data_IF_824946542011
#
_entry.id   IF_824946542011
#
_cell.length_a   1.000
_cell.length_b   1.000
_cell.length_c   1.000
_cell.angle_alpha   90.00
_cell.angle_beta   90.00
_cell.angle_gamma   90.00
#
_symmetry.space_group_name_H-M   'P 1'
#
loop_
_entity.id
_entity.type
_entity.pdbx_description
1 polymer ?
#
# COMPACT_ATOMS: atom_id res chain seq x y z
N UNK A 1 -10.61 -30.38 25.06
CA UNK A 1 -11.66 -29.54 23.96
C UNK A 1 -10.77 -28.47 23.60
N UNK A 2 -10.75 -28.69 22.32
CA UNK A 2 -10.10 -27.51 21.22
C UNK A 2 -10.98 -26.12 21.51
N UNK A 3 -9.93 -25.40 21.18
CA UNK A 3 -10.39 -23.82 21.72
C UNK A 3 -11.23 -22.87 20.36
N UNK A 4 -12.05 -22.69 20.96
CA UNK A 4 -13.22 -21.82 20.10
C UNK A 4 -12.83 -20.89 19.82
N UNK A 5 -12.02 -21.52 18.03
CA UNK A 5 -11.80 -19.67 17.19
C UNK A 5 -12.46 -19.17 17.15
N UNK A 6 -12.20 -17.86 17.75
CA UNK A 6 -12.84 -16.50 17.79
C UNK A 6 -12.68 -15.92 16.53
N UNK A 7 -13.89 -15.37 15.83
CA UNK A 7 -14.82 -15.02 14.33
C UNK A 7 -13.30 -14.13 13.95
N UNK A 8 -12.92 -14.56 12.84
CA UNK A 8 -12.13 -13.43 12.31
C UNK A 8 -12.25 -11.96 11.90
N UNK A 9 -13.52 -11.97 12.03
CA UNK A 9 -14.03 -10.14 12.16
C UNK A 9 -13.49 -9.62 13.30
N UNK A 10 -13.72 -10.56 14.46
CA UNK A 10 -13.81 -9.85 15.86
C UNK A 10 -11.91 -9.17 15.75
N UNK A 11 -11.36 -10.15 15.07
CA UNK A 11 -9.52 -10.44 15.21
C UNK A 11 -9.69 -8.82 14.46
N UNK A 12 -9.56 -8.40 12.93
CA UNK A 12 -10.03 -7.84 12.23
C UNK A 12 -10.24 -6.52 12.67
N UNK A 13 -11.32 -6.34 13.13
CA UNK A 13 -11.70 -5.29 13.89
C UNK A 13 -10.89 -4.74 15.03
N UNK A 14 -10.65 -5.32 16.00
CA UNK A 14 -9.70 -4.80 17.44
C UNK A 14 -8.10 -4.56 16.07
N UNK A 15 -7.48 -4.98 15.59
CA UNK A 15 -6.24 -4.98 14.52
C UNK A 15 -6.45 -3.66 13.98
N UNK A 16 -7.90 -3.18 13.52
CA UNK A 16 -7.99 -2.21 12.85
C UNK A 16 -8.18 -0.80 13.69
N UNK A 17 -8.80 -1.26 15.48
CA UNK A 17 -8.62 -0.50 16.34
C UNK A 17 -7.53 0.01 16.87
N UNK A 18 -6.73 -0.75 17.16
CA UNK A 18 -5.17 -0.99 17.69
C UNK A 18 -4.53 -0.28 16.82
N UNK A 19 -4.59 -0.17 15.75
CA UNK A 19 -3.82 0.79 14.79
C UNK A 19 -4.60 2.41 15.09
N UNK A 20 -5.56 2.69 15.47
CA UNK A 20 -6.14 4.06 15.00
C UNK A 20 -7.17 3.70 14.17
N UNK A 21 -7.13 3.33 13.37
CA UNK A 21 -7.78 3.37 12.13
C UNK A 21 -9.32 3.21 11.90
N UNK A 22 -9.99 2.60 13.46
CA UNK A 22 -11.47 2.79 13.13
C UNK A 22 -11.51 3.65 14.60
N UNK A 23 -12.45 4.61 14.62
CA UNK A 23 -12.48 5.46 15.44
C UNK A 23 -13.16 5.87 15.53
N UNK A 24 -14.38 5.58 16.43
CA UNK A 24 -16.09 6.66 16.86
C UNK A 24 -15.97 7.59 16.55
N UNK A 25 -17.04 8.43 15.34
CA UNK A 25 -16.82 9.91 14.83
C UNK A 25 -15.98 10.41 13.75
N UNK A 26 -14.93 9.56 13.09
CA UNK A 26 -14.61 9.76 11.62
C UNK A 26 -14.24 8.84 11.25
N UNK A 27 -15.18 8.56 10.04
CA UNK A 27 -15.45 7.58 9.13
C UNK A 27 -14.38 7.76 8.14
N UNK A 28 -13.38 7.06 7.83
CA UNK A 28 -12.57 7.39 7.20
C UNK A 28 -11.14 8.68 7.56
N UNK A 29 -11.21 9.01 8.49
CA UNK A 29 -10.19 9.14 9.33
C UNK A 29 -8.93 8.44 9.12
N UNK A 30 -8.96 7.51 8.00
CA UNK A 30 -7.59 6.91 8.02
C UNK A 30 -6.89 7.63 6.74
N UNK A 31 -7.74 7.91 5.85
CA UNK A 31 -7.50 8.66 4.63
C UNK A 31 -6.45 10.01 5.19
N UNK A 32 -7.56 10.48 5.87
CA UNK A 32 -6.81 12.10 5.98
C UNK A 32 -5.31 12.07 7.35
N UNK A 33 -5.37 10.43 7.95
CA UNK A 33 -4.27 9.88 8.97
C UNK A 33 -2.69 9.81 7.47
N UNK A 34 -3.84 9.23 6.71
CA UNK A 34 -2.22 8.80 5.30
C UNK A 34 -2.15 10.43 4.89
N UNK A 35 -2.88 11.10 4.24
CA UNK A 35 -2.40 11.77 3.36
C UNK A 35 -1.32 12.86 4.55
N UNK A 36 -1.93 13.48 6.04
CA UNK A 36 -1.23 13.52 6.99
C UNK A 36 -0.06 13.28 7.40
N UNK A 37 0.39 12.18 6.96
CA UNK A 37 1.92 10.99 7.60
C UNK A 37 3.06 12.25 7.52
N UNK A 38 4.11 11.76 8.23
CA UNK A 38 4.95 12.41 8.24
C UNK A 38 6.20 11.61 7.80
N UNK A 39 6.26 10.97 7.53
CA UNK A 39 6.49 10.03 6.11
C UNK A 39 6.11 9.28 4.80
N UNK A 40 6.75 8.56 4.09
CA UNK A 40 6.34 7.63 2.87
C UNK A 40 5.87 6.54 3.35
N UNK A 41 6.59 5.88 3.90
CA UNK A 41 6.25 4.82 4.60
C UNK A 41 5.34 4.96 5.69
N UNK A 42 5.15 6.04 6.34
CA UNK A 42 3.63 6.32 6.88
C UNK A 42 2.36 6.46 6.61
N UNK A 43 2.43 6.98 5.08
CA UNK A 43 1.39 7.17 4.23
C UNK A 43 0.83 5.66 3.66
N UNK A 44 1.91 4.83 3.40
CA UNK A 44 1.42 3.43 2.89
C UNK A 44 1.00 2.44 4.51
N UNK A 45 1.32 2.96 5.39
CA UNK A 45 0.74 2.12 6.71
C UNK A 45 -0.85 2.53 6.68
N UNK A 46 -0.73 3.57 6.56
CA UNK A 46 -2.61 4.55 7.13
C UNK A 46 -3.35 4.03 5.76
N UNK A 47 -2.94 4.37 4.62
CA UNK A 47 -3.63 4.62 3.45
C UNK A 47 -4.83 3.48 2.94
N UNK A 48 -4.78 2.39 3.45
CA UNK A 48 -5.95 1.72 3.39
C UNK A 48 -5.78 0.35 4.33
N UNK A 49 -6.49 0.86 5.76
CA UNK A 49 -6.01 -0.37 6.52
C UNK A 49 -6.61 -1.69 6.33
N UNK A 50 -7.62 -1.64 5.59
CA UNK A 50 -8.18 -3.99 5.21
C UNK A 50 -7.50 -3.82 4.13
N UNK A 51 -6.80 -3.38 3.36
CA UNK A 51 -6.17 -4.26 2.27
C UNK A 51 -4.13 -4.09 2.87
N UNK A 52 -4.08 -3.21 4.25
CA UNK A 52 -2.89 -3.34 4.91
C UNK A 52 -2.74 -4.67 5.83
N UNK A 53 -4.39 -4.87 6.21
CA UNK A 53 -3.58 -6.12 7.18
C UNK A 53 -4.23 -7.15 6.11
N UNK A 54 -4.82 -7.28 5.22
CA UNK A 54 -5.09 -8.57 4.44
C UNK A 54 -3.52 -8.87 4.00
N UNK A 55 -2.79 -7.94 2.91
CA UNK A 55 -1.55 -7.87 2.49
C UNK A 55 -0.17 -8.35 3.61
N UNK A 56 -0.51 -7.50 5.21
CA UNK A 56 0.33 -8.07 6.00
C UNK A 56 0.29 -9.50 6.18
N UNK A 57 -0.96 -10.07 6.57
CA UNK A 57 -1.14 -11.34 6.95
C UNK A 57 -0.54 -12.38 5.94
N UNK A 58 -1.46 -11.89 4.37
CA UNK A 58 -1.30 -13.23 3.48
C UNK A 58 -0.13 -12.91 2.68
N UNK A 59 0.41 -11.81 2.64
CA UNK A 59 2.04 -11.38 1.29
C UNK A 59 3.08 -11.53 2.20
N UNK A 60 3.07 -10.27 3.03
CA UNK A 60 4.37 -9.83 3.91
C UNK A 60 4.95 -10.79 4.88
N UNK A 61 3.92 -11.42 5.73
CA UNK A 61 4.43 -12.14 7.04
C UNK A 61 5.11 -13.48 6.31
N UNK A 62 4.49 -14.30 5.77
CA UNK A 62 4.61 -15.17 5.07
C UNK A 62 6.23 -15.37 4.51
N UNK A 63 6.22 -14.21 3.69
CA UNK A 63 7.64 -13.82 2.66
C UNK A 63 8.60 -13.33 4.11
N UNK A 64 8.62 -12.35 4.57
CA UNK A 64 9.90 -11.91 5.52
C UNK A 64 10.88 -12.74 5.83
N UNK A 65 10.29 -13.71 6.66
CA UNK A 65 11.60 -15.06 6.74
C UNK A 65 12.26 -15.84 5.97
N UNK A 66 12.20 -15.68 4.41
CA UNK A 66 12.40 -16.16 3.66
C UNK A 66 12.92 -15.32 2.47
N UNK A 67 12.82 -13.76 2.01
CA UNK A 67 13.57 -13.17 1.55
C UNK A 67 13.84 -11.70 2.37
N UNK A 68 13.74 -11.60 3.50
CA UNK A 68 13.81 -10.68 4.33
C UNK A 68 13.11 -9.64 4.19
N UNK A 69 13.15 -8.09 5.08
CA UNK A 69 12.25 -7.31 5.58
C UNK A 69 11.80 -6.79 4.03
N UNK A 70 13.21 -6.00 3.27
CA UNK A 70 13.15 -5.06 2.37
C UNK A 70 12.69 -5.49 1.19
N UNK A 71 12.94 -6.72 0.56
CA UNK A 71 12.41 -7.51 -0.53
C UNK A 71 11.05 -8.39 -0.29
N UNK A 72 10.27 -8.49 0.94
CA UNK A 72 9.05 -8.72 1.65
C UNK A 72 8.05 -7.62 1.17
N UNK A 73 8.55 -6.50 1.77
CA UNK A 73 7.88 -5.10 1.18
C UNK A 73 7.74 -4.72 0.12
N UNK A 74 8.83 -5.00 -1.03
CA UNK A 74 8.76 -4.96 -2.63
C UNK A 74 7.59 -5.65 -2.36
N UNK A 75 8.08 -6.91 -2.74
CA UNK A 75 6.90 -8.25 -3.00
C UNK A 75 5.22 -7.55 -3.01
N UNK A 76 5.39 -7.26 -1.46
CA UNK A 76 3.70 -6.55 -1.20
C UNK A 76 3.38 -5.80 -1.79
N UNK A 77 3.95 -5.14 -2.34
CA UNK A 77 3.16 -4.15 -3.15
C UNK A 77 3.59 -4.16 -4.95
N UNK A 78 3.77 -4.92 -5.29
CA UNK A 78 3.64 -6.08 -6.54
C UNK A 78 3.19 -6.61 -6.32
N UNK A 79 2.74 -7.32 -5.50
CA UNK A 79 1.21 -8.02 -5.45
C UNK A 79 0.01 -7.74 -5.25
N UNK A 80 0.09 -6.14 -4.25
CA UNK A 80 -1.23 -5.18 -3.86
C UNK A 80 -1.17 -4.15 -5.41
N UNK A 81 -0.79 -4.07 -6.39
CA UNK A 81 -0.79 -3.21 -7.42
C UNK A 81 -1.27 -4.44 -8.65
N UNK A 82 -0.19 -5.46 -8.50
CA UNK A 82 -1.39 -6.48 -9.52
C UNK A 82 -2.48 -6.93 -9.28
N UNK A 83 -2.60 -7.46 -8.05
CA UNK A 83 -4.03 -8.06 -7.60
C UNK A 83 -5.77 -7.42 -7.57
N UNK A 84 -4.74 -6.31 -6.97
CA UNK A 84 -5.64 -5.38 -6.41
C UNK A 84 -6.44 -4.39 -7.61
N UNK A 85 -5.15 -4.16 -8.87
CA UNK A 85 -5.66 -3.07 -9.73
C UNK A 85 -5.29 -3.32 -11.23
N UNK A 86 -4.09 -3.66 -11.63
CA UNK A 86 -3.89 -3.99 -12.91
C UNK A 86 -5.02 -5.45 -13.30
N UNK A 87 -5.14 -6.42 -12.48
CA UNK A 87 -5.56 -7.63 -13.04
C UNK A 87 -7.19 -7.36 -12.89
N UNK A 88 -7.33 -6.46 -11.95
CA UNK A 88 -8.87 -6.19 -11.95
C UNK A 88 -9.83 -5.81 -13.32
N UNK A 89 -8.60 -4.12 -13.13
CA UNK A 89 -9.11 -3.53 -15.08
C UNK A 89 -8.75 -4.22 -15.86
N UNK A 90 -7.50 -5.19 -15.82
CA UNK A 90 -7.35 -5.74 -17.54
C UNK A 90 -8.71 -6.79 -17.05
N UNK A 91 -9.13 -7.51 -16.53
CA UNK A 91 -9.99 -8.50 -16.70
C UNK A 91 -11.75 -7.73 -16.82
N UNK A 92 -12.09 -6.35 -16.69
CA UNK A 92 -13.05 -5.74 -16.33
C UNK A 92 -13.00 -5.52 -17.81
N UNK A 93 -12.00 -4.39 -18.47
CA UNK A 93 -12.20 -3.47 -19.10
C UNK A 93 -11.62 -4.49 -20.35
N UNK A 94 -10.65 -5.25 -20.71
CA UNK A 94 -10.10 -6.15 -21.25
C UNK A 94 -10.52 -7.40 -22.03
N UNK A 95 -11.21 -7.99 -20.91
CA UNK A 95 -11.78 -9.32 -20.96
C UNK A 95 -10.52 -10.40 -20.26
N UNK A 96 -11.11 -11.76 -20.39
CA UNK A 96 -10.00 -12.69 -20.17
C UNK A 96 -9.03 -12.57 -21.39
N UNK A 97 -8.44 -12.39 -22.18
CA UNK A 97 -7.57 -12.37 -23.43
C UNK A 97 -6.45 -11.68 -23.41
N UNK A 98 -5.32 -11.97 -22.69
CA UNK A 98 -3.92 -11.63 -22.21
C UNK A 98 -3.62 -10.47 -23.37
N UNK A 99 -3.58 -10.81 -24.52
CA UNK A 99 -3.11 -10.45 -25.66
C UNK A 99 -3.93 -8.76 -25.84
N UNK A 100 -5.17 -8.12 -24.94
CA UNK A 100 -5.58 -7.27 -24.80
C UNK A 100 -5.13 -6.49 -24.11
N UNK A 101 -4.78 -6.95 -23.07
CA UNK A 101 -4.11 -6.38 -21.84
C UNK A 101 -3.47 -5.16 -21.82
N UNK A 102 -3.31 -4.11 -20.99
CA UNK A 102 -2.59 -3.19 -20.86
C UNK A 102 -1.35 -3.48 -20.25
N UNK A 103 -0.16 -2.86 -20.68
CA UNK A 103 1.07 -2.94 -19.46
C UNK A 103 0.65 -2.83 -17.76
N UNK A 104 1.30 -3.17 -17.18
CA UNK A 104 1.12 -3.54 -15.78
C UNK A 104 1.33 -1.59 -14.59
N UNK A 105 0.96 -1.16 -15.25
CA UNK A 105 1.33 0.15 -15.07
C UNK A 105 1.08 0.30 -13.49
N UNK A 106 -0.33 -0.39 -12.73
CA UNK A 106 -0.03 0.53 -11.25
C UNK A 106 0.93 -0.51 -10.26
N UNK A 107 1.21 -1.84 -10.89
CA UNK A 107 2.31 -2.91 -10.80
C UNK A 107 3.47 -2.03 -10.44
N UNK A 108 3.90 -1.68 -11.95
CA UNK A 108 5.61 -1.11 -11.04
C UNK A 108 5.27 0.64 -10.75
N UNK A 109 4.19 1.42 -10.77
CA UNK A 109 4.19 2.61 -9.88
C UNK A 109 4.21 1.68 -8.73
N UNK A 110 3.51 1.07 -7.72
CA UNK A 110 3.47 0.35 -6.02
C UNK A 110 4.97 0.45 -6.05
N UNK A 111 5.75 -1.19 -7.06
CA UNK A 111 7.27 -1.16 -6.63
C UNK A 111 8.08 0.16 -6.43
N UNK A 112 7.65 1.33 -7.24
CA UNK A 112 8.94 2.42 -7.27
C UNK A 112 7.99 3.38 -5.60
N UNK A 113 6.84 3.27 -5.84
CA UNK A 113 6.45 3.52 -4.35
C UNK A 113 7.10 2.61 -3.00
N UNK A 114 7.12 1.72 -3.22
CA UNK A 114 7.63 0.76 -2.14
C UNK A 114 9.23 0.73 -1.93
N UNK A 115 10.38 1.08 -2.81
CA UNK A 115 11.56 1.57 -3.04
C UNK A 115 11.96 2.95 -2.77
N UNK A 116 10.79 4.02 -3.22
CA UNK A 116 10.88 5.32 -2.51
C UNK A 116 10.84 5.55 -0.98
N UNK A 117 9.38 4.88 -0.79
CA UNK A 117 9.08 4.50 0.66
C UNK A 117 10.60 4.10 1.58
N UNK A 118 11.17 2.95 1.33
CA UNK A 118 12.41 1.88 1.94
C UNK A 118 13.52 3.07 1.56
N UNK A 119 13.69 3.43 0.78
CA UNK A 119 14.90 4.57 0.44
C UNK A 119 14.57 6.10 1.54
N UNK A 120 13.97 6.25 1.53
CA UNK A 120 13.19 7.71 2.44
C UNK A 120 13.15 7.31 3.73
N UNK A 121 13.21 5.86 4.00
CA UNK A 121 13.27 5.37 5.48
C UNK A 121 14.91 4.53 6.06
N UNK A 122 15.54 4.69 5.03
CA UNK A 122 16.94 4.45 5.14
C UNK A 122 17.51 5.52 5.18
N UNK A 123 17.26 6.68 4.64
CA UNK A 123 17.90 8.09 4.63
C UNK A 123 17.09 9.01 6.04
N UNK A 124 16.46 8.05 6.90
CA UNK A 124 15.73 9.15 7.71
C UNK A 124 14.94 10.39 7.04
N UNK A 125 14.42 10.19 6.49
CA UNK A 125 13.03 11.39 5.80
C UNK A 125 12.47 11.04 6.69
N UNK A 126 12.20 12.36 7.48
CA UNK A 126 10.82 12.80 8.43
C UNK A 126 10.77 14.27 7.83
N UNK A 127 9.43 14.13 7.57
CA UNK A 127 8.66 15.32 7.92
C UNK A 127 7.61 16.00 8.48
N UNK A 128 7.70 15.16 9.95
CA UNK A 128 6.55 14.96 10.59
C UNK A 128 6.02 16.41 11.13
N UNK A 129 7.63 17.12 11.63
CA UNK A 129 7.37 18.86 12.08
C UNK A 129 7.01 19.73 10.81
N UNK A 130 6.81 19.37 9.58
CA UNK A 130 5.97 19.82 8.54
C UNK A 130 4.56 20.38 9.10
N UNK A 131 4.09 21.84 8.44
CA UNK A 131 2.66 22.08 8.41
C UNK A 131 1.95 21.14 7.89
N UNK A 132 0.22 21.02 8.28
CA UNK A 132 -0.38 19.63 7.73
C UNK A 132 -0.29 19.75 5.94
N UNK A 133 -0.34 21.36 5.57
CA UNK A 133 -0.51 21.11 3.68
C UNK A 133 0.73 20.58 4.03
N UNK A 134 1.82 20.83 4.01
CA UNK A 134 3.06 20.12 3.38
C UNK A 134 3.19 19.11 3.03
N UNK A 135 3.21 18.48 4.64
CA UNK A 135 2.88 16.58 4.39
C UNK A 135 2.02 16.40 3.57
N UNK A 136 0.66 16.64 3.47
CA UNK A 136 -0.50 16.28 2.36
C UNK A 136 0.11 16.45 1.22
N UNK A 137 1.29 17.70 0.53
CA UNK A 137 1.73 17.61 -1.05
C UNK A 137 2.87 16.56 -1.09
N UNK A 138 3.96 16.83 -0.12
CA UNK A 138 5.08 15.83 -0.10
C UNK A 138 3.92 14.46 -0.23
N UNK A 139 3.10 13.93 0.42
CA UNK A 139 2.52 12.67 0.14
C UNK A 139 2.19 12.01 -1.05
N UNK A 140 0.96 13.23 -1.84
CA UNK A 140 0.37 13.35 -2.76
C UNK A 140 1.92 13.31 -4.30
N UNK A 141 2.61 14.02 -3.96
CA UNK A 141 3.78 14.41 -4.75
C UNK A 141 4.69 13.09 -5.07
N UNK A 142 4.68 12.55 -3.90
CA UNK A 142 5.99 10.84 -4.35
C UNK A 142 4.67 9.84 -4.82
N UNK A 143 3.52 9.78 -4.74
CA UNK A 143 2.17 8.86 -5.38
C UNK A 143 2.61 9.56 -6.81
N UNK A 144 2.06 10.76 -6.65
CA UNK A 144 2.22 11.47 -8.66
C UNK A 144 3.53 11.03 -9.23
N UNK A 145 4.57 11.01 -8.64
CA UNK A 145 5.82 11.28 -9.06
C UNK A 145 6.00 9.53 -9.85
N UNK A 146 5.80 8.60 -8.18
CA UNK A 146 6.09 7.12 -9.01
C UNK A 146 4.75 6.17 -10.25
N UNK A 147 3.49 7.58 -10.15
CA UNK A 147 2.43 6.92 -11.09
C UNK A 147 3.27 7.15 -12.42
N UNK A 148 3.92 8.98 -12.63
CA UNK A 148 4.08 9.10 -13.70
C UNK A 148 5.27 8.56 -14.14
N UNK A 149 6.55 8.26 -13.53
CA UNK A 149 7.14 7.13 -13.76
C UNK A 149 7.11 5.48 -14.58
N UNK A 150 6.14 5.37 -13.69
CA UNK A 150 5.52 3.58 -14.27
C UNK A 150 4.75 3.83 -15.46
N UNK A 151 4.10 4.63 -15.58
CA UNK A 151 3.60 5.09 -16.62
C UNK A 151 4.20 5.33 -18.12
N UNK A 152 5.56 6.02 -17.68
CA UNK A 152 6.70 6.03 -18.62
C UNK A 152 7.87 4.74 -19.02
N UNK A 153 7.62 4.12 -17.65
CA UNK A 153 8.49 3.12 -18.07
C UNK A 153 8.03 2.09 -18.86
N UNK A 154 6.67 1.67 -18.76
CA UNK A 154 5.73 0.95 -19.28
C UNK A 154 5.56 1.37 -21.06
N UNK A 155 5.22 2.66 -21.14
CA UNK A 155 5.51 3.22 -22.42
C UNK A 155 6.76 2.71 -23.49
N UNK A 156 7.88 2.28 -22.92
CA UNK A 156 9.01 1.66 -23.47
C UNK A 156 8.43 0.47 -24.15
N UNK A 157 8.10 -0.02 -23.60
CA UNK A 157 7.63 -1.61 -23.68
C UNK A 157 6.39 -1.56 -24.97
#
# INVERSE_FOLDING_TARGET
>A
MPAASRPLSRRLVRALQARGLARPGRPFGWFTDALGAGSFRGFWQHWNPLYGAVLQTLVYQPLRPRVGRAAAGLLTFAVSGWLLHDLPVNLIVHGAAPSRWWPPIVTVSFVLCALLAQAGDRAGLRYAAWPAPARVLANLAQVAACGAAGSAICRLF
#
